data_IF_397599451576
#
_entry.id   IF_397599451576
#
_cell.length_a   1.000
_cell.length_b   1.000
_cell.length_c   1.000
_cell.angle_alpha   90.00
_cell.angle_beta   90.00
_cell.angle_gamma   90.00
#
_symmetry.space_group_name_H-M   'P 1'
#
loop_
_entity.id
_entity.type
_entity.pdbx_description
1 polymer ?
#
# COMPACT_ATOMS: atom_id res chain seq x y z
N UNK A 1 -7.49 56.87 -15.54
CA UNK A 1 -6.57 55.57 -16.13
C UNK A 1 -6.14 55.03 -14.54
N UNK A 2 -7.34 54.13 -13.83
CA UNK A 2 -7.20 53.37 -12.70
C UNK A 2 -7.16 51.94 -12.57
N UNK A 3 -5.69 51.30 -12.63
CA UNK A 3 -5.72 50.13 -12.57
C UNK A 3 -6.04 49.52 -11.15
N UNK A 4 -7.06 48.89 -11.15
CA UNK A 4 -7.75 47.87 -10.18
C UNK A 4 -6.91 46.67 -10.36
N UNK A 5 -5.97 46.70 -10.20
CA UNK A 5 -5.59 44.93 -9.88
C UNK A 5 -5.57 44.05 -8.86
N UNK A 6 -6.58 43.13 -8.76
CA UNK A 6 -7.10 42.64 -7.18
C UNK A 6 -5.85 41.23 -7.01
N UNK A 7 -6.31 41.67 -5.74
CA UNK A 7 -6.07 40.63 -4.64
C UNK A 7 -5.18 38.92 -5.06
N UNK A 8 -4.16 39.27 -4.19
CA UNK A 8 -3.79 38.05 -2.96
C UNK A 8 -3.49 36.85 -3.96
N UNK A 9 -2.50 36.43 -4.25
CA UNK A 9 -1.94 35.14 -4.53
C UNK A 9 -2.31 34.67 -2.70
N UNK A 10 -2.94 33.28 -3.16
CA UNK A 10 -3.19 32.63 -2.59
C UNK A 10 -2.21 31.59 -2.53
N UNK A 11 -0.99 32.28 -1.47
CA UNK A 11 0.22 30.83 -0.90
C UNK A 11 -0.10 29.84 -0.73
N UNK A 12 -0.30 28.98 -1.06
CA UNK A 12 -0.29 27.51 -0.43
C UNK A 12 0.12 27.20 0.60
N UNK A 13 -0.12 27.15 1.56
CA UNK A 13 0.59 26.98 3.00
C UNK A 13 1.45 25.60 2.89
N UNK A 14 2.71 25.95 2.33
CA UNK A 14 3.09 24.41 1.72
C UNK A 14 4.32 24.12 2.93
N UNK A 15 4.01 24.48 3.96
CA UNK A 15 4.73 24.56 5.51
C UNK A 15 3.86 23.18 6.09
N UNK A 16 3.09 22.60 5.97
CA UNK A 16 2.44 20.89 6.24
C UNK A 16 3.22 19.95 5.79
N UNK A 17 3.61 19.31 6.77
CA UNK A 17 3.92 18.17 6.74
C UNK A 17 3.54 16.93 5.79
N UNK A 18 4.23 16.43 5.09
CA UNK A 18 3.29 15.81 4.31
C UNK A 18 2.35 14.43 5.04
N UNK A 19 0.93 14.30 4.54
CA UNK A 19 0.27 13.16 5.33
C UNK A 19 0.38 12.31 4.87
N UNK A 20 0.58 11.50 6.05
CA UNK A 20 0.97 9.86 5.72
C UNK A 20 -0.04 9.23 5.12
N UNK A 21 -0.03 8.05 4.24
CA UNK A 21 -1.49 7.68 3.29
C UNK A 21 -1.00 6.19 3.71
N UNK A 22 -1.71 5.15 4.30
CA UNK A 22 -1.46 3.88 4.03
C UNK A 22 -2.72 3.14 2.93
N UNK A 23 -1.47 2.34 2.47
CA UNK A 23 -2.35 1.31 1.32
C UNK A 23 -2.88 -0.17 1.73
N UNK A 24 -4.31 -0.55 1.55
CA UNK A 24 -4.54 -2.07 1.86
C UNK A 24 -4.86 -2.72 0.60
N UNK A 25 -4.46 -3.66 -0.02
CA UNK A 25 -4.84 -4.84 -1.11
C UNK A 25 -5.78 -5.33 -1.13
N UNK A 26 -7.09 -5.71 -1.20
CA UNK A 26 -7.97 -6.31 -0.78
C UNK A 26 -8.10 -7.38 -2.65
N UNK A 27 -7.87 -9.10 -2.32
CA UNK A 27 -7.90 -9.49 -3.39
C UNK A 27 -9.10 -10.20 -3.51
N UNK A 28 -10.16 -10.71 -4.71
CA UNK A 28 -11.53 -11.37 -5.61
C UNK A 28 -11.35 -12.21 -4.32
N UNK A 29 -10.89 -13.13 -3.22
CA UNK A 29 -11.67 -14.05 -2.40
C UNK A 29 -11.45 -13.56 -1.11
N UNK A 30 -11.12 -12.04 -0.93
CA UNK A 30 -11.53 -11.39 0.22
C UNK A 30 -10.37 -10.79 1.09
N UNK A 31 -9.20 -11.31 0.47
CA UNK A 31 -7.82 -11.52 1.89
C UNK A 31 -7.52 -10.37 1.70
N UNK A 32 -7.03 -9.53 2.97
CA UNK A 32 -6.81 -8.05 3.01
C UNK A 32 -5.22 -8.23 3.44
N UNK A 33 -4.79 -7.65 2.64
CA UNK A 33 -3.04 -7.20 3.02
C UNK A 33 -2.77 -5.95 3.22
N UNK A 34 -2.59 -5.75 4.53
CA UNK A 34 -2.20 -4.46 5.27
C UNK A 34 -0.89 -3.98 5.87
N UNK A 35 0.11 -3.33 5.31
CA UNK A 35 1.36 -3.01 5.58
C UNK A 35 1.42 -2.85 7.20
N UNK A 36 2.68 -3.98 7.62
CA UNK A 36 2.66 -3.79 9.02
C UNK A 36 1.64 -4.73 9.93
N UNK A 37 0.90 -5.71 9.20
CA UNK A 37 -0.20 -6.30 9.78
C UNK A 37 0.38 -8.13 9.73
N UNK A 38 -0.09 -8.68 9.85
CA UNK A 38 0.18 -10.47 9.47
C UNK A 38 -0.55 -10.51 8.06
N UNK A 39 0.10 -11.94 7.39
CA UNK A 39 -0.83 -12.10 6.38
C UNK A 39 -2.26 -12.80 6.97
N UNK A 40 -3.07 -12.23 5.79
CA UNK A 40 -4.43 -13.19 6.40
C UNK A 40 -4.43 -14.67 6.36
N UNK A 41 -3.50 -15.65 5.33
CA UNK A 41 -3.73 -16.93 5.07
C UNK A 41 -2.59 -17.60 6.26
N UNK A 42 -1.44 -16.68 7.81
CA UNK A 42 -1.63 -17.12 8.77
C UNK A 42 -0.12 -17.02 8.69
N UNK A 43 0.53 -18.29 8.13
CA UNK A 43 1.91 -18.49 7.96
C UNK A 43 2.16 -19.40 6.62
N UNK A 44 3.82 -19.18 6.31
CA UNK A 44 3.91 -19.51 5.39
C UNK A 44 5.10 -21.04 5.56
N UNK A 45 4.83 -21.77 5.21
CA UNK A 45 5.41 -22.83 5.60
C UNK A 45 7.12 -23.28 4.48
N UNK A 46 7.86 -22.99 4.92
CA UNK A 46 9.69 -22.88 4.22
C UNK A 46 9.26 -24.54 3.79
N UNK A 47 10.56 -24.43 2.96
CA UNK A 47 11.23 -25.38 2.54
C UNK A 47 11.87 -26.62 3.63
N UNK A 48 11.97 -26.15 4.37
CA UNK A 48 12.19 -26.83 5.55
C UNK A 48 11.10 -27.41 6.39
N UNK A 49 10.11 -26.87 5.94
CA UNK A 49 8.86 -27.75 6.83
C UNK A 49 8.34 -26.94 7.96
N UNK A 50 9.18 -25.61 8.34
CA UNK A 50 8.86 -24.74 9.33
C UNK A 50 7.97 -23.77 9.31
N UNK A 51 6.96 -23.65 9.84
CA UNK A 51 5.83 -22.28 9.26
C UNK A 51 6.31 -21.30 10.35
N UNK A 52 6.40 -20.32 9.51
CA UNK A 52 6.43 -18.47 9.74
C UNK A 52 5.69 -17.74 9.42
N UNK A 53 5.59 -16.75 10.85
CA UNK A 53 4.54 -15.61 10.84
C UNK A 53 5.13 -14.60 10.08
N UNK A 54 4.72 -14.24 8.95
CA UNK A 54 4.98 -13.46 8.05
C UNK A 54 4.13 -11.85 7.92
N UNK A 55 4.85 -10.85 8.04
CA UNK A 55 4.10 -9.77 7.86
C UNK A 55 4.66 -8.63 6.86
N UNK A 56 3.02 -7.77 6.19
CA UNK A 56 3.58 -6.96 5.20
C UNK A 56 4.48 -6.13 4.99
N UNK A 57 5.27 -5.96 3.94
CA UNK A 57 6.02 -4.91 4.14
C UNK A 57 5.90 -4.33 3.11
N UNK A 58 6.00 -4.22 2.16
CA UNK A 58 5.56 -3.61 0.55
C UNK A 58 4.73 -4.21 -0.70
N UNK A 59 4.37 -3.29 -1.25
CA UNK A 59 3.65 -3.56 -2.23
C UNK A 59 4.47 -3.31 -3.57
N UNK A 60 4.44 -4.14 -4.64
CA UNK A 60 5.45 -3.22 -6.27
C UNK A 60 4.85 -4.10 -7.21
N UNK A 61 4.28 -3.49 -8.42
CA UNK A 61 3.65 -3.96 -9.43
C UNK A 61 5.25 -4.04 -10.09
N UNK A 62 4.87 -5.31 -10.62
CA UNK A 62 6.43 -6.18 -11.39
C UNK A 62 5.39 -6.60 -12.99
N UNK A 63 5.19 -5.80 -13.57
CA UNK A 63 4.13 -6.05 -15.14
C UNK A 63 2.80 -6.71 -14.64
N UNK A 64 2.22 -7.51 -14.70
CA UNK A 64 0.87 -7.66 -15.18
C UNK A 64 0.57 -8.44 -13.99
N UNK A 65 1.60 -8.08 -12.49
CA UNK A 65 1.56 -8.88 -11.44
C UNK A 65 1.77 -8.07 -10.01
N UNK A 66 0.94 -7.81 -9.35
CA UNK A 66 1.49 -7.17 -7.76
C UNK A 66 2.09 -8.27 -6.82
N UNK A 67 3.11 -7.86 -6.36
CA UNK A 67 3.89 -8.54 -5.46
C UNK A 67 3.90 -7.85 -3.90
N UNK A 68 3.30 -8.66 -3.48
CA UNK A 68 3.29 -8.55 -1.52
C UNK A 68 5.06 -8.43 -1.20
N UNK A 69 5.53 -8.00 -0.84
CA UNK A 69 6.63 -8.37 0.07
C UNK A 69 6.64 -8.51 1.45
N UNK A 70 7.14 -9.39 2.40
CA UNK A 70 6.91 -9.87 3.32
C UNK A 70 8.28 -9.61 4.66
N UNK A 71 8.10 -9.67 5.87
CA UNK A 71 9.18 -10.13 6.16
C UNK A 71 9.62 -11.45 5.67
N UNK A 72 11.38 -11.39 6.52
CA UNK A 72 11.99 -12.57 6.14
C UNK A 72 12.61 -12.80 4.74
N UNK A 73 12.56 -12.09 3.66
CA UNK A 73 12.18 -12.03 2.69
C UNK A 73 11.44 -12.78 1.61
N UNK A 74 10.21 -13.28 2.02
CA UNK A 74 9.27 -14.17 1.50
C UNK A 74 8.42 -12.40 0.45
N UNK A 75 7.88 -13.40 -0.44
CA UNK A 75 6.91 -12.63 -0.62
C UNK A 75 5.58 -13.16 -1.86
N UNK A 76 4.45 -12.89 -1.89
CA UNK A 76 3.16 -13.41 -2.53
C UNK A 76 2.73 -12.52 -3.68
N UNK A 77 3.18 -13.26 -4.59
CA UNK A 77 2.78 -12.78 -6.02
C UNK A 77 0.78 -12.75 -6.51
N UNK A 78 0.05 -12.29 -7.11
CA UNK A 78 -0.75 -11.90 -7.63
C UNK A 78 -1.18 -11.55 -8.90
N UNK A 79 -1.61 -11.67 -10.21
CA UNK A 79 -1.79 -10.99 -11.40
C UNK A 79 -2.97 -9.85 -10.66
N UNK A 80 -2.76 -8.60 -11.68
CA UNK A 80 -3.33 -7.77 -11.13
C UNK A 80 -4.93 -8.03 -11.27
N UNK A 81 -5.39 -8.89 -12.33
CA UNK A 81 -6.57 -9.36 -12.00
C UNK A 81 -7.31 -10.21 -11.01
N UNK A 82 -6.05 -10.51 -10.29
CA UNK A 82 -6.92 -11.18 -8.86
C UNK A 82 -7.13 -9.86 -7.90
N UNK A 83 -6.72 -8.57 -7.91
CA UNK A 83 -6.69 -7.24 -7.06
C UNK A 83 -8.39 -7.28 -7.03
N UNK A 84 -9.42 -7.04 -6.24
CA UNK A 84 -10.22 -6.44 -5.91
C UNK A 84 -10.49 -5.13 -5.96
N UNK A 85 -9.88 -4.35 -5.04
CA UNK A 85 -9.46 -2.95 -4.66
C UNK A 85 -8.42 -2.17 -4.13
N UNK A 86 -7.41 -1.11 -4.44
CA UNK A 86 -6.77 -0.51 -3.15
C UNK A 86 -7.23 0.29 -2.44
N UNK A 87 -7.63 0.28 -0.77
CA UNK A 87 -7.86 1.17 -0.17
C UNK A 87 -6.58 1.84 0.07
N UNK A 88 -7.02 3.19 0.03
CA UNK A 88 -6.34 4.67 0.84
C UNK A 88 -6.72 4.73 2.07
N UNK A 89 -5.74 5.33 2.96
CA UNK A 89 -6.38 6.06 4.12
C UNK A 89 -5.24 6.77 4.64
N UNK A 90 -5.49 8.12 4.77
CA UNK A 90 -4.90 9.56 5.34
C UNK A 90 -5.08 9.21 6.95
N UNK A 91 -3.60 9.62 7.38
CA UNK A 91 -3.85 9.98 9.09
C UNK A 91 -4.01 11.22 9.21
#
# INVERSE_FOLDING_TARGET
MAIVTSALDTAADQTAAPKEVYFEIVTLDGAVYRKGHPTPHGMVTTTSGANIKTVVQSYSEVGDWIEIGLTDGYAIRFPETRIARFITHTV
#
